data_IF_428555506632
#
_entry.id   IF_428555506632
#
_cell.length_a   1.000
_cell.length_b   1.000
_cell.length_c   1.000
_cell.angle_alpha   90.00
_cell.angle_beta   90.00
_cell.angle_gamma   90.00
#
_symmetry.space_group_name_H-M   'P 1'
#
loop_
_entity.id
_entity.type
_entity.pdbx_description
1 polymer ?
#
# COMPACT_ATOMS: atom_id res chain seq x y z
N UNK A 1 -39.68 46.64 -20.88
CA UNK A 1 -38.17 46.75 -20.60
C UNK A 1 -37.64 45.57 -19.33
N UNK A 2 -38.69 45.10 -18.95
CA UNK A 2 -38.23 44.25 -17.63
C UNK A 2 -37.94 42.46 -18.50
N UNK A 3 -38.08 42.29 -19.64
CA UNK A 3 -38.19 40.89 -20.47
C UNK A 3 -36.53 40.95 -20.75
N UNK A 4 -36.01 41.80 -21.39
CA UNK A 4 -35.06 42.05 -21.85
C UNK A 4 -33.42 41.78 -21.45
N UNK A 5 -33.59 42.22 -19.61
CA UNK A 5 -32.87 42.64 -18.72
C UNK A 5 -32.23 40.63 -18.71
N UNK A 6 -32.94 39.94 -18.43
CA UNK A 6 -32.90 38.08 -18.26
C UNK A 6 -32.60 37.86 -19.41
N UNK A 7 -32.60 37.80 -20.83
CA UNK A 7 -31.76 37.52 -21.63
C UNK A 7 -30.62 37.53 -21.76
N UNK A 8 -30.32 38.95 -21.45
CA UNK A 8 -29.20 39.10 -21.40
C UNK A 8 -28.19 38.46 -20.15
N UNK A 9 -28.69 38.25 -19.35
CA UNK A 9 -28.23 37.51 -17.74
C UNK A 9 -27.94 36.31 -18.84
N UNK A 10 -28.42 35.52 -19.09
CA UNK A 10 -28.37 34.04 -19.68
C UNK A 10 -27.28 33.83 -20.78
N UNK A 11 -27.25 34.64 -21.70
CA UNK A 11 -26.09 34.96 -22.74
C UNK A 11 -24.69 35.23 -22.22
N UNK A 12 -24.66 35.90 -20.95
CA UNK A 12 -23.41 36.34 -20.44
C UNK A 12 -22.41 35.22 -19.23
N UNK A 13 -23.60 33.93 -19.33
CA UNK A 13 -23.01 32.64 -18.12
C UNK A 13 -22.96 31.42 -19.55
N UNK A 14 -22.57 31.72 -20.72
CA UNK A 14 -21.97 30.83 -21.66
C UNK A 14 -21.01 31.21 -22.12
N UNK A 15 -19.79 30.72 -20.95
CA UNK A 15 -18.35 30.52 -21.03
C UNK A 15 -17.69 29.77 -21.68
N UNK A 16 -17.29 30.26 -22.78
CA UNK A 16 -16.37 29.14 -23.82
C UNK A 16 -15.97 28.34 -23.59
N UNK A 17 -16.63 26.87 -23.60
CA UNK A 17 -15.34 25.44 -23.03
C UNK A 17 -13.66 26.17 -23.85
N UNK A 18 -12.71 26.16 -23.07
CA UNK A 18 -11.94 25.95 -23.44
C UNK A 18 -11.79 24.53 -24.84
N UNK A 19 -10.57 25.30 -25.68
CA UNK A 19 -10.99 24.14 -26.77
C UNK A 19 -9.64 22.60 -26.37
N UNK A 20 -9.51 22.53 -24.62
CA UNK A 20 -8.81 21.47 -24.06
C UNK A 20 -9.84 20.61 -23.40
N UNK A 21 -10.87 20.95 -23.45
CA UNK A 21 -12.60 20.40 -23.10
C UNK A 21 -12.73 19.48 -23.68
N UNK A 22 -12.28 17.81 -23.37
CA UNK A 22 -12.94 16.66 -23.87
C UNK A 22 -14.21 16.96 -24.09
N UNK A 23 -15.06 16.47 -25.54
CA UNK A 23 -15.83 16.61 -25.61
C UNK A 23 -16.60 15.08 -24.07
N UNK A 24 -17.61 15.62 -23.56
CA UNK A 24 -18.06 14.13 -22.41
C UNK A 24 -18.29 12.80 -22.92
N UNK A 25 -17.09 12.49 -23.63
CA UNK A 25 -17.31 10.61 -23.66
C UNK A 25 -17.63 10.43 -22.28
N UNK A 26 -18.77 9.30 -22.08
CA UNK A 26 -19.15 8.53 -21.20
C UNK A 26 -18.36 7.60 -20.88
N UNK A 27 -17.18 7.34 -21.63
CA UNK A 27 -15.93 6.21 -21.42
C UNK A 27 -14.64 7.81 -20.75
N UNK A 28 -14.36 6.73 -19.39
CA UNK A 28 -13.28 7.54 -18.15
C UNK A 28 -12.17 6.38 -18.95
N UNK A 29 -10.93 7.01 -19.04
CA UNK A 29 -9.78 6.63 -19.34
C UNK A 29 -9.26 6.60 -17.58
N UNK A 30 -9.04 5.47 -16.78
CA UNK A 30 -7.95 5.23 -15.76
C UNK A 30 -6.79 4.71 -15.75
N UNK A 31 -5.79 5.27 -15.39
CA UNK A 31 -4.26 4.65 -15.42
C UNK A 31 -4.27 4.51 -13.48
N UNK A 32 -3.55 3.39 -13.21
CA UNK A 32 -2.92 3.04 -11.87
C UNK A 32 -1.77 2.43 -11.82
N UNK A 33 -0.42 2.91 -11.46
CA UNK A 33 0.47 2.70 -11.62
C UNK A 33 1.32 2.80 -10.30
N UNK A 34 2.09 1.54 -9.71
CA UNK A 34 3.00 1.60 -8.80
C UNK A 34 4.63 2.55 -9.86
N UNK A 35 4.65 3.80 -9.31
CA UNK A 35 6.04 4.14 -9.91
C UNK A 35 7.50 4.14 -9.11
N UNK A 36 7.33 3.03 -8.51
CA UNK A 36 8.83 2.64 -7.60
C UNK A 36 9.80 3.99 -7.38
N UNK A 37 9.21 4.65 -6.50
CA UNK A 37 10.24 6.29 -6.34
C UNK A 37 10.70 5.95 -4.57
N UNK A 38 11.14 4.77 -4.09
CA UNK A 38 11.51 4.35 -3.27
C UNK A 38 13.09 5.00 -2.96
N UNK A 39 12.92 6.19 -2.13
CA UNK A 39 14.24 6.87 -1.63
C UNK A 39 15.56 5.72 -1.06
N UNK A 40 16.28 6.13 -1.56
CA UNK A 40 17.64 5.28 -1.63
C UNK A 40 17.89 3.78 -2.14
N UNK A 41 16.80 3.48 -2.55
CA UNK A 41 16.42 2.09 -3.15
C UNK A 41 16.44 1.65 -4.63
N UNK A 42 15.62 2.51 -4.75
CA UNK A 42 14.96 2.42 -6.43
C UNK A 42 16.07 3.26 -7.64
N UNK A 43 16.72 2.27 -8.58
CA UNK A 43 17.15 2.70 -9.46
C UNK A 43 17.14 4.09 -10.03
N UNK A 44 18.29 5.19 -10.74
CA UNK A 44 18.03 6.21 -11.35
C UNK A 44 16.29 7.03 -11.32
N UNK A 45 16.58 6.80 -10.18
CA UNK A 45 15.27 7.10 -9.38
C UNK A 45 14.19 8.39 -10.07
N UNK A 46 15.27 9.54 -9.83
CA UNK A 46 15.36 11.52 -10.47
C UNK A 46 15.41 11.35 -12.07
N UNK A 47 16.03 10.20 -12.58
CA UNK A 47 15.51 10.81 -14.10
C UNK A 47 14.23 9.65 -14.60
N UNK A 48 14.08 8.61 -13.76
CA UNK A 48 12.65 8.04 -14.16
C UNK A 48 11.32 9.12 -14.12
N UNK A 49 11.43 9.67 -12.15
CA UNK A 49 10.25 10.65 -12.00
C UNK A 49 10.10 11.60 -12.49
N UNK A 50 11.31 12.27 -13.51
CA UNK A 50 11.18 13.24 -14.58
C UNK A 50 10.42 12.78 -15.76
N UNK A 51 10.40 11.41 -16.12
CA UNK A 51 10.08 10.94 -17.24
C UNK A 51 8.42 9.97 -16.89
N UNK A 52 8.03 10.16 -15.98
CA UNK A 52 7.16 9.40 -15.43
C UNK A 52 5.33 10.34 -15.76
N UNK A 53 5.84 11.83 -15.81
CA UNK A 53 4.04 12.52 -16.05
C UNK A 53 4.23 12.69 -17.72
N UNK A 54 5.75 12.50 -18.47
CA UNK A 54 5.49 12.71 -19.45
C UNK A 54 4.70 11.45 -19.94
N UNK A 55 5.45 9.83 -19.88
CA UNK A 55 4.95 8.92 -20.53
C UNK A 55 3.00 8.36 -19.84
N UNK A 56 2.77 9.04 -18.30
CA UNK A 56 1.67 8.91 -18.30
C UNK A 56 0.85 9.61 -19.32
N UNK A 57 1.11 11.22 -19.82
CA UNK A 57 0.08 12.21 -20.82
C UNK A 57 -0.05 11.83 -22.04
N UNK A 58 1.05 10.79 -22.47
CA UNK A 58 0.74 9.95 -23.95
C UNK A 58 -0.35 8.95 -23.75
N UNK A 59 -0.48 8.46 -22.94
CA UNK A 59 -1.94 7.66 -22.38
C UNK A 59 -2.98 8.42 -22.69
N UNK A 60 -3.10 10.00 -22.41
CA UNK A 60 -4.66 10.87 -22.61
C UNK A 60 -4.96 10.36 -21.22
N UNK A 61 -4.77 10.10 -19.83
CA UNK A 61 -5.83 9.62 -19.40
C UNK A 61 -6.81 10.49 -18.29
N UNK A 62 -8.17 10.83 -18.32
CA UNK A 62 -9.09 11.26 -17.58
C UNK A 62 -8.91 11.47 -15.66
N UNK A 63 -8.01 10.15 -15.28
CA UNK A 63 -7.56 10.13 -13.86
C UNK A 63 -6.51 9.38 -13.75
N UNK A 64 -5.53 9.65 -12.42
CA UNK A 64 -4.31 9.06 -12.34
C UNK A 64 -4.31 8.37 -10.91
N UNK A 65 -4.00 7.37 -10.59
CA UNK A 65 -3.68 6.46 -9.67
C UNK A 65 -2.23 6.14 -9.49
N UNK A 66 -1.44 6.60 -9.05
CA UNK A 66 0.05 6.61 -8.15
C UNK A 66 0.09 5.74 -7.33
N UNK A 67 0.90 4.97 -7.13
CA UNK A 67 1.64 4.56 -5.92
C UNK A 67 3.12 4.68 -5.89
N UNK A 68 3.97 4.66 -4.47
CA UNK A 68 5.19 4.84 -4.52
C UNK A 68 5.72 6.28 -4.85
N UNK A 69 5.08 7.29 -4.78
CA UNK A 69 5.23 8.28 -5.15
C UNK A 69 5.72 9.14 -3.93
N UNK A 70 7.09 8.59 -3.04
CA UNK A 70 7.52 9.00 -1.36
C UNK A 70 7.67 10.69 -1.62
N UNK A 71 8.51 10.74 -2.17
CA UNK A 71 9.20 12.09 -1.38
C UNK A 71 8.01 13.04 -2.06
N UNK A 72 8.45 14.56 -1.74
CA UNK A 72 7.71 15.81 -2.44
C UNK A 72 8.00 16.06 -3.24
N UNK A 73 9.64 16.09 -3.33
CA UNK A 73 10.19 16.83 -4.51
C UNK A 73 9.77 15.65 -6.15
N UNK A 74 9.94 14.58 -5.71
CA UNK A 74 9.49 13.48 -6.60
C UNK A 74 8.33 13.57 -6.90
N UNK A 75 7.17 14.08 -6.30
CA UNK A 75 5.36 14.31 -6.48
C UNK A 75 5.41 15.83 -7.44
N UNK A 76 6.38 16.91 -6.99
CA UNK A 76 6.12 18.14 -7.36
C UNK A 76 5.98 17.92 -8.88
N UNK A 77 7.16 17.17 -8.88
CA UNK A 77 8.21 17.01 -10.70
C UNK A 77 6.97 16.18 -11.41
N UNK A 78 6.29 15.41 -10.56
CA UNK A 78 5.13 14.33 -11.46
C UNK A 78 4.38 15.27 -11.50
N UNK A 79 3.26 15.76 -10.35
CA UNK A 79 2.25 16.65 -10.39
C UNK A 79 2.23 17.50 -11.74
N UNK A 80 3.48 18.28 -11.99
CA UNK A 80 3.63 19.62 -12.83
C UNK A 80 3.53 18.69 -13.81
N UNK A 81 3.46 17.97 -14.45
CA UNK A 81 4.37 17.15 -16.38
C UNK A 81 2.47 16.94 -16.17
N UNK A 82 1.57 16.48 -15.10
CA UNK A 82 0.05 15.66 -15.16
C UNK A 82 -0.72 16.76 -15.56
N UNK A 83 -0.50 18.06 -14.91
CA UNK A 83 -1.24 19.30 -14.81
C UNK A 83 -0.76 20.19 -16.15
N UNK A 84 -0.03 20.15 -16.94
CA UNK A 84 0.41 20.24 -18.38
C UNK A 84 0.20 19.46 -19.15
N UNK A 85 -0.57 18.44 -18.85
CA UNK A 85 -1.12 17.66 -19.53
C UNK A 85 -2.97 17.53 -19.15
N UNK A 86 -3.45 18.58 -18.76
CA UNK A 86 -4.75 18.39 -18.08
C UNK A 86 -5.24 18.02 -17.13
N UNK A 87 -4.80 17.37 -16.29
CA UNK A 87 -4.69 16.46 -15.06
C UNK A 87 -4.70 18.33 -13.80
N UNK A 88 -5.22 18.54 -13.87
CA UNK A 88 -4.90 19.94 -12.88
C UNK A 88 -5.39 20.17 -11.42
N UNK A 89 -5.92 18.63 -11.62
CA UNK A 89 -6.54 18.64 -9.79
C UNK A 89 -6.01 17.46 -9.27
N UNK A 90 -5.57 17.13 -8.13
CA UNK A 90 -4.70 16.40 -7.18
C UNK A 90 -4.83 16.23 -6.37
N UNK A 91 -4.03 15.37 -5.23
CA UNK A 91 -4.15 14.72 -4.09
C UNK A 91 -3.03 13.74 -4.04
N UNK A 92 -2.26 13.95 -3.13
CA UNK A 92 -1.17 13.38 -2.82
C UNK A 92 -0.81 12.89 -1.13
N UNK A 93 0.18 12.10 -0.89
CA UNK A 93 0.53 11.81 0.66
C UNK A 93 2.22 11.53 0.43
N UNK A 94 2.79 12.26 -0.23
CA UNK A 94 4.04 12.62 -0.63
C UNK A 94 4.66 12.87 1.36
N UNK A 95 5.73 12.97 1.30
CA UNK A 95 6.75 13.48 2.36
C UNK A 95 8.27 14.21 2.15
N UNK A 96 8.22 15.40 2.26
CA UNK A 96 9.23 16.18 2.71
C UNK A 96 10.19 15.56 3.83
N UNK A 97 10.50 15.30 4.73
CA UNK A 97 10.54 14.28 5.63
C UNK A 97 11.74 13.61 5.21
N UNK A 98 13.05 13.55 5.57
CA UNK A 98 14.12 12.52 5.44
C UNK A 98 13.50 11.38 5.28
N UNK A 99 14.28 10.59 4.08
CA UNK A 99 13.95 9.21 3.56
C UNK A 99 12.20 8.92 3.21
N UNK A 100 11.51 10.31 3.40
CA UNK A 100 10.48 10.05 2.95
C UNK A 100 9.29 9.56 3.71
N UNK A 101 9.70 9.64 5.11
CA UNK A 101 9.48 9.17 6.56
C UNK A 101 7.73 9.85 6.62
N UNK A 102 6.97 8.84 6.92
CA UNK A 102 5.12 8.91 7.04
C UNK A 102 4.65 9.26 5.52
N UNK A 103 5.05 9.51 4.99
CA UNK A 103 4.57 9.18 3.16
C UNK A 103 3.96 8.09 3.10
N UNK A 104 2.74 8.33 2.47
CA UNK A 104 1.77 6.69 2.10
C UNK A 104 2.19 6.40 0.41
N UNK A 105 2.53 7.32 -0.32
CA UNK A 105 3.09 7.30 -1.41
C UNK A 105 2.42 7.33 -2.70
N UNK A 106 1.24 7.76 -2.11
CA UNK A 106 0.17 7.91 -3.10
C UNK A 106 -0.69 9.01 -3.63
N UNK A 107 -1.19 9.43 -4.85
CA UNK A 107 -1.09 9.94 -5.86
C UNK A 107 -2.69 9.61 -6.00
N UNK A 108 -3.62 11.15 -6.91
CA UNK A 108 -4.83 10.64 -7.36
C UNK A 108 -4.98 11.96 -7.87
N UNK A 109 -4.73 12.06 -8.94
CA UNK A 109 -4.80 13.09 -10.30
C UNK A 109 -5.87 13.03 -11.29
N UNK A 110 -6.89 13.77 -11.47
CA UNK A 110 -8.18 14.62 -12.23
C UNK A 110 -7.65 14.95 -13.43
N UNK A 111 -8.63 14.93 -14.13
CA UNK A 111 -8.94 15.98 -15.43
C UNK A 111 -10.17 16.96 -15.02
N UNK A 112 -10.76 17.17 -13.89
CA UNK A 112 -11.50 17.76 -13.16
C UNK A 112 -11.83 17.52 -11.42
N UNK A 113 -12.39 18.72 -11.01
CA UNK A 113 -11.97 18.32 -9.62
C UNK A 113 -12.47 17.70 -8.79
N UNK A 114 -11.66 17.05 -7.95
CA UNK A 114 -11.81 16.24 -6.47
C UNK A 114 -12.42 16.66 -5.39
N UNK A 115 -13.65 15.96 -4.88
CA UNK A 115 -14.00 16.53 -3.96
C UNK A 115 -14.39 15.10 -3.14
N UNK A 116 -14.68 15.66 -1.75
CA UNK A 116 -14.77 14.80 -0.77
C UNK A 116 -13.69 14.03 -0.33
N UNK A 117 -12.17 14.71 -0.60
CA UNK A 117 -11.01 14.08 0.41
C UNK A 117 -11.15 13.32 0.97
N UNK A 118 -10.55 11.54 1.26
CA UNK A 118 -10.42 11.54 2.95
C UNK A 118 -9.21 10.53 2.58
N UNK A 119 -8.94 10.25 3.84
CA UNK A 119 -7.57 8.77 3.71
C UNK A 119 -7.88 8.19 4.76
N UNK A 120 -7.54 7.11 4.45
CA UNK A 120 -7.82 6.03 5.48
C UNK A 120 -6.61 5.13 5.95
N UNK A 121 -5.32 5.46 7.02
CA UNK A 121 -4.57 5.21 7.45
C UNK A 121 -4.41 3.85 8.24
N UNK A 122 -3.86 2.97 7.30
CA UNK A 122 -4.00 1.41 7.87
C UNK A 122 -3.04 1.45 9.28
N UNK A 123 -3.58 0.87 10.44
CA UNK A 123 -3.51 -0.07 11.48
C UNK A 123 -1.94 -0.59 11.57
N UNK A 124 -2.66 -1.45 10.77
CA UNK A 124 -0.81 -2.55 10.72
C UNK A 124 0.44 -1.96 9.71
N UNK A 125 1.47 -2.41 10.21
CA UNK A 125 2.81 -2.50 9.05
C UNK A 125 3.39 -0.79 9.68
N UNK A 126 3.11 -0.18 10.56
CA UNK A 126 3.62 1.09 10.61
C UNK A 126 4.53 0.96 11.95
N UNK A 127 5.49 -0.32 12.39
CA UNK A 127 6.34 -0.17 13.83
C UNK A 127 7.26 -1.29 12.69
N UNK A 128 8.68 -0.89 13.50
CA UNK A 128 9.92 -1.57 12.91
C UNK A 128 10.60 -2.46 13.68
N UNK A 129 9.26 -3.86 13.58
CA UNK A 129 9.31 -4.99 13.93
C UNK A 129 9.80 -6.26 13.15
N UNK A 130 10.17 -5.42 11.84
CA UNK A 130 11.53 -5.97 11.37
C UNK A 130 11.96 -4.93 10.52
N UNK A 131 13.10 -4.29 11.38
CA UNK A 131 13.34 -2.71 10.61
C UNK A 131 14.03 -3.42 9.47
N UNK A 132 14.63 -3.87 8.77
CA UNK A 132 15.06 -4.14 7.55
C UNK A 132 14.27 -4.05 6.47
N UNK A 133 12.54 -4.27 6.89
CA UNK A 133 11.59 -4.17 6.26
C UNK A 133 10.93 -3.04 5.92
N UNK A 134 11.50 -2.08 4.92
CA UNK A 134 11.11 -0.75 5.18
C UNK A 134 10.03 -0.05 5.16
N UNK A 135 8.53 -0.95 4.80
CA UNK A 135 7.43 -0.30 4.87
C UNK A 135 7.08 0.34 6.27
N UNK A 136 7.62 0.11 7.06
CA UNK A 136 7.48 1.14 8.72
C UNK A 136 7.60 2.39 8.70
N UNK A 137 8.69 3.16 7.54
CA UNK A 137 8.86 4.00 7.64
C UNK A 137 8.06 4.80 6.41
N UNK A 138 6.78 3.49 5.70
CA UNK A 138 5.89 4.43 5.02
C UNK A 138 4.49 4.33 6.14
N UNK A 139 3.82 5.14 5.36
CA UNK A 139 2.12 5.55 5.87
C UNK A 139 1.18 4.56 5.09
N UNK A 140 1.46 3.33 5.06
CA UNK A 140 0.16 2.37 4.00
C UNK A 140 -0.62 3.15 4.07
N UNK A 141 -2.03 3.33 3.41
CA UNK A 141 -3.03 3.78 3.45
C UNK A 141 -3.77 3.73 2.45
N UNK A 142 -5.13 3.93 2.17
CA UNK A 142 -6.14 4.75 1.08
C UNK A 142 -6.35 6.11 1.01
N UNK A 143 -6.12 6.37 0.11
CA UNK A 143 -6.81 7.34 -0.80
C UNK A 143 -7.72 7.74 -1.18
N UNK A 144 -9.00 8.60 -1.14
CA UNK A 144 -9.90 8.78 -1.15
C UNK A 144 -10.51 10.25 -2.42
N UNK A 145 -11.13 10.25 -3.27
CA UNK A 145 -11.94 11.59 -3.27
C UNK A 145 -12.66 11.05 -4.20
N UNK A 146 -14.22 11.95 -4.52
CA UNK A 146 -14.92 11.77 -5.55
C UNK A 146 -14.97 13.17 -6.54
N UNK A 147 -14.75 12.37 -8.19
CA UNK A 147 -15.38 13.10 -8.96
C UNK A 147 -16.57 13.08 -9.80
N UNK A 148 -17.43 14.38 -10.39
CA UNK A 148 -18.54 14.40 -11.36
C UNK A 148 -18.33 13.80 -12.25
N UNK A 149 -19.16 12.98 -12.75
CA UNK A 149 -19.64 12.53 -14.07
C UNK A 149 -20.43 12.62 -14.74
N UNK A 150 -20.80 12.52 -16.22
CA UNK A 150 -22.42 12.52 -16.35
C UNK A 150 -23.03 11.26 -16.58
N UNK A 151 -22.60 10.30 -15.63
CA UNK A 151 -22.80 8.97 -14.78
C UNK A 151 -23.34 8.90 -13.82
N UNK A 152 -23.49 10.35 -12.62
CA UNK A 152 -23.10 10.53 -11.52
C UNK A 152 -21.59 10.70 -10.71
N UNK A 153 -21.64 10.85 -9.44
CA UNK A 153 -20.84 10.68 -8.43
C UNK A 153 -19.87 9.65 -8.64
N UNK A 154 -18.56 9.64 -8.88
CA UNK A 154 -18.03 8.25 -8.99
C UNK A 154 -16.49 8.82 -7.89
N UNK A 155 -16.70 7.45 -6.74
CA UNK A 155 -15.61 7.49 -5.77
C UNK A 155 -14.27 6.74 -6.47
N UNK A 156 -13.19 7.54 -6.11
CA UNK A 156 -11.92 6.90 -6.87
C UNK A 156 -11.72 6.68 -5.06
N UNK A 157 -10.51 5.96 -5.65
CA UNK A 157 -9.88 5.12 -4.20
C UNK A 157 -8.89 4.41 -4.85
N UNK A 158 -7.34 5.09 -4.29
CA UNK A 158 -5.58 4.88 -4.41
C UNK A 158 -5.66 4.02 -2.93
N UNK A 159 -5.24 2.64 -3.40
CA UNK A 159 -4.45 2.02 -2.04
C UNK A 159 -2.95 1.93 -2.49
N UNK A 160 -2.24 1.51 -1.50
CA UNK A 160 -0.92 0.29 -1.29
C UNK A 160 -1.06 -0.26 -0.12
N UNK A 161 -0.92 -1.96 -0.28
CA UNK A 161 -0.83 -2.30 0.88
C UNK A 161 0.43 -2.79 1.56
N UNK A 162 0.68 -3.37 2.60
CA UNK A 162 2.01 -4.00 2.67
C UNK A 162 2.41 -5.03 2.11
N UNK A 163 3.71 -4.71 1.67
CA UNK A 163 4.95 -5.25 0.82
C UNK A 163 5.36 -7.07 1.43
N UNK A 164 5.24 -8.06 0.32
CA UNK A 164 5.50 -9.25 0.92
C UNK A 164 7.35 -8.60 0.62
N UNK A 165 7.67 -9.82 1.98
CA UNK A 165 9.35 -9.79 2.27
C UNK A 165 9.23 -11.54 2.10
N UNK A 166 10.47 -11.86 1.33
CA UNK A 166 10.77 -13.48 1.34
C UNK A 166 10.79 -13.90 3.10
N UNK A 167 11.58 -12.96 3.55
CA UNK A 167 12.34 -13.31 5.32
C UNK A 167 10.57 -13.27 6.26
N UNK A 168 9.13 -12.74 6.18
CA UNK A 168 8.23 -12.72 6.58
C UNK A 168 6.90 -13.26 5.58
N UNK A 169 5.53 -13.37 7.01
CA UNK A 169 4.65 -13.69 6.45
C UNK A 169 3.62 -12.17 6.63
N UNK A 170 3.09 -11.35 5.53
CA UNK A 170 2.32 -10.42 5.66
C UNK A 170 0.73 -10.37 4.91
N UNK A 171 0.73 -12.14 4.55
CA UNK A 171 -0.72 -11.84 4.10
C UNK A 171 -1.69 -11.63 5.23
N UNK A 172 -1.35 -11.57 6.36
CA UNK A 172 -2.46 -11.43 7.73
C UNK A 172 -2.70 -9.85 7.67
N UNK A 173 -1.78 -9.12 7.63
CA UNK A 173 -1.39 -7.49 7.85
C UNK A 173 -2.06 -7.03 6.55
N UNK A 174 -2.22 -7.54 5.37
CA UNK A 174 -3.06 -7.21 4.19
C UNK A 174 -4.59 -7.30 4.16
N UNK A 175 -4.69 -8.72 4.92
CA UNK A 175 -6.56 -9.11 5.24
C UNK A 175 -6.81 -8.00 6.22
N UNK A 176 -5.83 -7.91 7.53
CA UNK A 176 -6.52 -6.74 7.72
C UNK A 176 -6.18 -5.08 7.56
N UNK A 177 -5.83 -4.81 6.43
CA UNK A 177 -5.71 -3.96 5.54
C UNK A 177 -7.41 -4.17 4.79
N UNK A 178 -7.42 -4.84 4.07
CA UNK A 178 -8.34 -5.23 3.48
C UNK A 178 -10.19 -5.27 4.16
N UNK A 179 -10.16 -5.87 5.72
CA UNK A 179 -10.96 -5.32 5.97
C UNK A 179 -11.27 -4.17 6.74
N UNK A 180 -9.89 -3.38 7.08
CA UNK A 180 -10.27 -1.30 7.14
C UNK A 180 -10.78 -1.22 6.41
N UNK A 181 -10.32 -1.32 4.92
CA UNK A 181 -10.46 -0.75 3.68
C UNK A 181 -12.08 -0.77 3.66
N UNK A 182 -12.88 -1.71 3.76
CA UNK A 182 -14.16 -2.36 3.37
C UNK A 182 -15.45 -1.89 4.43
N UNK A 183 -14.76 -1.71 5.93
CA UNK A 183 -15.53 -0.98 6.88
C UNK A 183 -15.50 0.74 6.68
N UNK A 184 -14.17 1.23 5.99
CA UNK A 184 -14.22 2.74 5.79
C UNK A 184 -14.75 3.08 4.80
N UNK A 185 -14.95 1.86 3.33
CA UNK A 185 -16.06 2.41 1.85
C UNK A 185 -17.56 1.48 2.23
N UNK A 186 -18.10 1.15 3.43
CA UNK A 186 -19.31 0.50 3.24
C UNK A 186 -19.88 1.91 3.88
N UNK A 187 -19.06 2.43 4.92
CA UNK A 187 -19.82 3.79 5.25
C UNK A 187 -20.31 5.07 4.16
N UNK A 188 -19.55 4.76 3.46
CA UNK A 188 -19.70 6.25 2.18
C UNK A 188 -20.87 5.74 1.37
N UNK A 189 -21.73 4.63 1.22
CA UNK A 189 -23.27 4.20 0.58
C UNK A 189 -23.08 5.45 -0.97
N UNK A 190 -21.75 4.84 -1.87
CA UNK A 190 -21.61 4.89 -2.98
C UNK A 190 -22.09 3.91 -3.59
N UNK A 191 -22.68 4.75 -5.12
CA UNK A 191 -23.25 3.83 -6.19
C UNK A 191 -22.27 3.41 -7.13
N UNK A 192 -21.32 4.08 -7.67
CA UNK A 192 -19.88 3.92 -8.02
C UNK A 192 -18.86 4.08 -7.01
N UNK A 193 -17.94 3.10 -7.52
CA UNK A 193 -16.68 3.12 -6.59
C UNK A 193 -15.55 2.69 -7.99
N UNK A 194 -14.45 3.29 -8.09
CA UNK A 194 -13.50 2.63 -9.00
C UNK A 194 -12.28 2.34 -7.42
N UNK A 195 -11.80 1.47 -7.16
CA UNK A 195 -10.61 1.25 -6.58
C UNK A 195 -9.82 0.31 -7.42
N UNK A 196 -8.33 1.35 -7.31
CA UNK A 196 -7.54 0.77 -7.38
C UNK A 196 -5.78 0.80 -6.90
N UNK A 197 -4.68 0.20 -7.13
CA UNK A 197 -3.54 0.21 -6.89
C UNK A 197 -2.80 -0.73 -6.56
N UNK A 198 -1.79 -1.13 -5.84
CA UNK A 198 -0.98 -2.53 -4.92
C UNK A 198 -0.97 -2.63 -4.61
N UNK A 199 -1.91 -3.93 -4.52
CA UNK A 199 -2.63 -5.07 -3.36
C UNK A 199 -1.50 -5.42 -2.83
N UNK A 200 -0.27 -5.52 -3.36
CA UNK A 200 0.84 -6.62 -2.97
C UNK A 200 0.66 -8.16 -2.32
N UNK A 201 -0.69 -8.29 -2.93
CA UNK A 201 -1.67 -9.64 -2.69
C UNK A 201 -0.37 -10.68 -3.56
N UNK A 202 0.45 -11.73 -2.88
CA UNK A 202 1.28 -12.95 -3.18
C UNK A 202 -0.14 -14.14 -3.51
N UNK A 203 0.38 -15.30 -5.12
CA UNK A 203 -0.81 -16.64 -5.07
C UNK A 203 -1.05 -17.32 -3.78
N UNK A 204 -2.50 -17.40 -3.31
CA UNK A 204 -2.86 -18.62 -2.72
C UNK A 204 -3.36 -17.12 -1.43
N UNK A 205 -3.14 -16.29 -1.12
CA UNK A 205 -3.40 -15.21 -0.24
C UNK A 205 -4.73 -14.55 -0.32
N UNK A 206 -6.22 -14.17 0.40
CA UNK A 206 -7.70 -13.96 -0.29
C UNK A 206 -7.99 -12.50 0.53
N UNK A 207 -6.72 -11.56 0.38
CA UNK A 207 -7.45 -10.23 1.22
C UNK A 207 -7.89 -9.30 -0.22
N UNK A 208 -7.64 -9.63 -0.92
CA UNK A 208 -8.68 -8.99 -2.17
C UNK A 208 -9.78 -9.57 -2.58
N UNK A 209 -9.75 -11.17 -2.61
CA UNK A 209 -11.43 -11.88 -2.77
C UNK A 209 -12.20 -11.06 -1.59
N UNK A 210 -11.85 -11.19 0.02
CA UNK A 210 -12.69 -11.01 0.73
C UNK A 210 -13.10 -9.49 -0.34
N UNK A 211 -12.18 -8.37 -0.23
CA UNK A 211 -12.31 -7.42 -0.51
C UNK A 211 -13.51 -7.00 -1.64
N UNK A 212 -13.46 -7.77 -2.86
CA UNK A 212 -14.33 -7.84 -3.83
C UNK A 212 -15.93 -8.23 -2.85
N UNK A 213 -16.04 -9.56 -2.49
CA UNK A 213 -17.20 -9.71 -1.84
C UNK A 213 -18.07 -8.83 -0.53
N UNK A 214 -16.85 -8.22 -0.18
CA UNK A 214 -17.64 -7.80 1.04
C UNK A 214 -18.32 -6.17 0.58
N UNK A 215 -17.40 -5.71 -0.76
CA UNK A 215 -17.74 -4.33 -1.42
C UNK A 215 -19.24 -4.86 -2.40
N UNK A 216 -18.85 -6.46 -2.82
CA UNK A 216 -19.69 -6.38 -3.71
C UNK A 216 -19.45 -6.08 -5.14
N UNK A 217 -17.52 -6.04 -4.88
CA UNK A 217 -17.21 -5.09 -6.28
C UNK A 217 -16.46 -6.12 -6.77
N UNK A 218 -16.71 -5.74 -8.37
CA UNK A 218 -16.74 -6.83 -9.24
C UNK A 218 -14.81 -6.47 -9.89
N UNK A 219 -13.80 -7.20 -10.18
CA UNK A 219 -12.60 -6.73 -10.60
C UNK A 219 -12.72 -6.94 -12.01
N UNK A 220 -11.83 -5.86 -12.45
CA UNK A 220 -11.84 -5.45 -13.58
C UNK A 220 -10.51 -5.59 -14.21
N UNK A 221 -9.37 -5.38 -13.57
CA UNK A 221 -7.99 -5.55 -14.00
C UNK A 221 -7.00 -6.14 -13.10
N UNK A 222 -6.09 -6.90 -13.34
CA UNK A 222 -5.15 -7.58 -12.61
C UNK A 222 -4.57 -8.32 -12.45
N UNK A 223 -6.04 -9.07 -12.24
CA UNK A 223 -6.06 -10.54 -12.25
C UNK A 223 -5.01 -11.35 -10.71
N UNK A 224 -4.52 -12.65 -11.26
CA UNK A 224 -2.98 -12.48 -10.36
C UNK A 224 -1.51 -11.61 -10.17
N UNK A 225 -2.23 -10.52 -10.36
CA UNK A 225 -0.88 -9.80 -10.22
C UNK A 225 -0.96 -8.74 -9.08
N UNK A 226 0.13 -7.98 -8.39
CA UNK A 226 -0.04 -7.27 -7.29
C UNK A 226 -0.87 -5.74 -7.74
N UNK A 227 -1.09 -5.32 -8.67
CA UNK A 227 -1.80 -4.11 -9.22
C UNK A 227 -2.68 -4.64 -9.76
N UNK A 228 -4.47 -4.37 -9.07
CA UNK A 228 -5.71 -4.41 -9.15
C UNK A 228 -6.61 -3.21 -9.66
N UNK A 229 -7.92 -3.44 -10.20
CA UNK A 229 -8.67 -2.33 -10.33
C UNK A 229 -9.76 -3.01 -9.99
N UNK A 230 -11.14 -2.89 -8.82
CA UNK A 230 -12.10 -3.11 -8.53
C UNK A 230 -12.75 -2.35 -8.80
N UNK A 231 -14.36 -2.48 -9.22
CA UNK A 231 -15.32 -1.45 -9.48
C UNK A 231 -16.65 -2.18 -8.57
N UNK A 232 -17.96 -1.24 -8.36
CA UNK A 232 -18.93 -1.22 -8.10
C UNK A 232 -19.67 -0.24 -9.21
N UNK A 233 -20.84 -0.52 -10.08
CA UNK A 233 -21.61 0.45 -10.47
C UNK A 233 -20.44 0.50 -11.95
N UNK A 234 -19.73 0.04 -12.11
CA UNK A 234 -18.89 0.44 -13.50
C UNK A 234 -18.55 -0.72 -14.50
N UNK A 235 -18.72 -0.78 -15.34
CA UNK A 235 -18.40 -1.66 -16.68
C UNK A 235 -16.58 -0.99 -17.44
N UNK A 236 -16.17 -1.85 -17.79
CA UNK A 236 -15.11 -2.37 -18.27
C UNK A 236 -15.39 -2.11 -19.56
N UNK A 237 -14.74 -1.84 -20.40
CA UNK A 237 -14.52 -1.47 -22.18
C UNK A 237 -13.41 -1.83 -22.20
N UNK A 238 -12.66 -1.81 -21.91
CA UNK A 238 -11.29 -2.07 -22.09
C UNK A 238 -9.98 -2.03 -21.01
N UNK A 239 -8.99 -3.06 -20.68
CA UNK A 239 -8.42 -3.02 -19.96
C UNK A 239 -6.82 -3.45 -20.24
N UNK A 240 -5.69 -3.35 -20.31
CA UNK A 240 -4.64 -3.43 -20.78
C UNK A 240 -3.43 -2.58 -19.56
N UNK A 241 -2.25 -3.71 -19.78
CA UNK A 241 -0.94 -2.86 -19.35
C UNK A 241 -0.15 -2.20 -20.44
N UNK A 242 0.51 -1.17 -19.80
CA UNK A 242 1.47 0.06 -20.34
C UNK A 242 2.42 0.38 -19.48
N UNK A 243 3.56 1.02 -20.54
CA UNK A 243 4.54 1.69 -20.10
C UNK A 243 5.87 0.57 -19.53
N UNK A 244 5.35 -0.51 -20.10
CA UNK A 244 6.62 -1.58 -19.89
C UNK A 244 8.03 -1.97 -20.54
N UNK A 245 8.07 -0.89 -21.28
CA UNK A 245 8.92 -1.13 -22.58
C UNK A 245 10.55 -0.08 -21.83
N UNK A 246 11.54 -0.42 -22.28
CA UNK A 246 13.03 0.35 -22.14
C UNK A 246 12.60 1.54 -22.45
N UNK A 247 12.43 3.15 -21.84
CA UNK A 247 12.99 4.24 -21.99
C UNK A 247 14.32 4.41 -22.14
N UNK A 248 14.94 5.21 -23.10
CA UNK A 248 15.79 6.39 -23.04
C UNK A 248 15.72 7.31 -21.76
N UNK A 249 16.87 7.27 -20.64
CA UNK A 249 16.82 8.07 -19.40
C UNK A 249 17.90 9.01 -20.38
N UNK A 250 17.42 10.07 -19.52
CA UNK A 250 19.08 11.18 -19.44
C UNK A 250 19.89 11.25 -19.41
N UNK A 251 20.51 10.18 -18.63
CA UNK A 251 21.68 10.29 -18.65
C UNK A 251 22.24 8.67 -19.22
N UNK A 252 21.54 8.50 -20.28
CA UNK A 252 22.06 7.31 -21.23
C UNK A 252 21.55 6.29 -21.41
N UNK A 253 20.82 5.84 -19.70
CA UNK A 253 20.87 4.16 -19.23
C UNK A 253 19.34 3.90 -20.11
N UNK A 254 19.36 2.94 -21.00
CA UNK A 254 17.49 2.06 -21.02
C UNK A 254 17.34 1.21 -19.64
N UNK A 255 16.07 1.48 -19.54
CA UNK A 255 15.69 0.68 -18.63
C UNK A 255 14.11 1.14 -18.68
N UNK A 256 13.23 0.08 -17.88
CA UNK A 256 11.72 0.57 -17.53
C UNK A 256 11.45 2.01 -16.58
N UNK A 257 10.65 1.89 -16.81
CA UNK A 257 10.13 3.44 -15.85
C UNK A 257 9.51 2.87 -14.54
N UNK A 258 9.59 1.82 -14.32
CA UNK A 258 9.11 1.21 -13.12
C UNK A 258 9.62 -0.42 -12.93
N UNK A 259 9.22 -1.14 -11.91
CA UNK A 259 9.25 -2.59 -11.74
C UNK A 259 8.19 -2.82 -11.43
N UNK A 260 7.04 -2.20 -12.04
CA UNK A 260 5.45 -2.61 -12.05
C UNK A 260 5.18 -2.15 -13.65
N UNK A 261 4.07 -2.75 -14.48
CA UNK A 261 3.23 -2.00 -15.04
C UNK A 261 2.46 -1.27 -14.73
N UNK A 262 2.09 -0.30 -15.62
CA UNK A 262 0.65 0.78 -15.69
C UNK A 262 -0.11 -0.18 -15.95
N UNK A 263 -1.13 -0.09 -15.23
CA UNK A 263 -2.92 -0.47 -15.97
C UNK A 263 -3.61 0.44 -16.43
N UNK A 264 -3.78 0.68 -18.08
CA UNK A 264 -4.85 1.49 -18.67
C UNK A 264 -6.31 0.52 -18.32
N UNK A 265 -7.63 1.44 -17.44
CA UNK A 265 -8.80 1.01 -18.52
C UNK A 265 -9.84 2.28 -18.40
N UNK A 266 -10.37 1.80 -19.36
CA UNK A 266 -11.39 2.66 -20.05
C UNK A 266 -12.81 1.62 -19.65
N UNK A 267 -13.67 2.89 -18.74
CA UNK A 267 -14.39 2.29 -17.87
C UNK A 267 -15.65 3.30 -18.21
N UNK A 268 -17.01 2.65 -18.17
CA UNK A 268 -17.97 3.65 -18.11
C UNK A 268 -19.03 2.93 -16.97
N UNK A 269 -19.53 4.12 -16.18
CA UNK A 269 -20.55 4.21 -15.41
C UNK A 269 -22.02 3.09 -15.61
N UNK A 270 -22.29 2.42 -14.52
CA UNK A 270 -23.56 1.59 -15.11
C UNK A 270 -24.77 1.79 -13.49
N UNK A 271 -25.70 1.55 -13.85
CA UNK A 271 -26.68 1.16 -12.80
C UNK A 271 -26.71 -0.43 -12.80
N UNK A 272 -26.05 -0.89 -11.57
CA UNK A 272 -25.40 -2.16 -11.00
C UNK A 272 -25.71 -2.57 -9.62
N UNK A 273 -26.86 -3.43 -8.94
CA UNK A 273 -27.39 -4.16 -7.83
C UNK A 273 -25.71 -5.30 -7.64
N UNK A 274 -25.49 -4.64 -6.20
CA UNK A 274 -24.41 -6.03 -5.51
C UNK A 274 -25.17 -7.37 -5.18
N UNK A 275 -24.68 -8.40 -5.71
CA UNK A 275 -25.06 -9.67 -5.60
C UNK A 275 -23.60 -10.16 -4.45
N UNK A 276 -24.33 -10.73 -3.05
CA UNK A 276 -23.57 -10.97 -2.07
C UNK A 276 -23.11 -12.97 -1.94
N UNK A 277 -21.95 -12.86 -1.66
CA UNK A 277 -21.13 -14.37 -1.92
C UNK A 277 -20.65 -14.48 -0.47
N UNK A 278 -20.68 -15.84 0.66
CA UNK A 278 -20.57 -16.28 1.65
C UNK A 278 -19.54 -17.39 2.09
N UNK A 279 -18.84 -17.85 0.48
CA UNK A 279 -17.96 -18.67 0.96
C UNK A 279 -16.36 -18.16 0.75
N UNK A 280 -16.10 -17.23 0.35
CA UNK A 280 -14.58 -16.34 0.64
C UNK A 280 -14.66 -15.97 1.75
N UNK A 281 -15.56 -15.53 2.34
CA UNK A 281 -15.56 -15.02 3.88
C UNK A 281 -15.01 -16.21 5.11
N UNK A 282 -15.33 -17.63 4.87
CA UNK A 282 -14.86 -18.42 5.83
C UNK A 282 -13.54 -19.02 5.49
N UNK A 283 -13.23 -18.87 4.12
CA UNK A 283 -11.75 -19.09 3.84
C UNK A 283 -10.53 -18.06 4.64
N UNK A 284 -10.94 -17.00 4.50
CA UNK A 284 -10.36 -16.10 5.09
C UNK A 284 -10.31 -16.08 6.69
N UNK A 285 -11.90 -16.49 7.16
CA UNK A 285 -11.51 -16.65 8.97
C UNK A 285 -10.77 -18.01 9.32
N UNK A 286 -10.87 -18.80 8.46
CA UNK A 286 -9.72 -19.91 8.68
C UNK A 286 -8.43 -19.60 8.51
N UNK A 287 -8.09 -19.31 7.64
CA UNK A 287 -6.72 -18.70 7.66
C UNK A 287 -5.85 -17.84 8.53
N UNK A 288 -6.69 -16.48 9.07
CA UNK A 288 -6.50 -15.50 10.38
C UNK A 288 -6.33 -16.55 11.23
N UNK A 289 -7.65 -17.43 11.34
CA UNK A 289 -7.84 -17.92 12.80
C UNK A 289 -6.37 -18.86 13.03
N UNK A 290 -5.64 -19.53 11.63
CA UNK A 290 -4.63 -20.37 11.77
C UNK A 290 -3.89 -19.96 12.31
N UNK A 291 -3.32 -18.28 11.46
CA UNK A 291 -2.04 -17.59 11.73
C UNK A 291 -1.90 -17.10 12.99
N UNK A 292 -3.13 -16.49 13.57
CA UNK A 292 -3.43 -15.97 15.25
C UNK A 292 -2.95 -17.23 16.59
N UNK A 293 -3.53 -18.52 15.52
CA UNK A 293 -2.68 -19.60 16.65
C UNK A 293 -0.90 -20.01 16.43
N UNK A 294 -0.68 -19.69 15.23
CA UNK A 294 0.70 -19.75 15.51
C UNK A 294 1.46 -18.71 15.63
N UNK A 295 1.24 -17.91 15.59
CA UNK A 295 2.03 -16.39 16.24
C UNK A 295 1.53 -16.75 17.79
N UNK A 296 0.28 -17.06 18.42
CA UNK A 296 0.64 -17.14 19.62
C UNK A 296 1.39 -18.04 19.88
N UNK A 297 1.39 -19.19 19.39
CA UNK A 297 2.69 -20.77 19.77
C UNK A 297 3.92 -19.61 19.57
N UNK A 298 4.69 -19.40 18.40
CA UNK A 298 5.81 -19.00 18.47
C UNK A 298 6.57 -17.73 19.56
N UNK A 299 5.27 -17.07 20.02
CA UNK A 299 5.32 -15.99 20.75
C UNK A 299 5.72 -16.83 22.08
N UNK A 300 4.75 -18.11 22.24
CA UNK A 300 4.95 -18.74 23.92
C UNK A 300 6.65 -19.27 23.72
N UNK A 301 7.09 -19.66 22.87
CA UNK A 301 8.00 -20.32 22.72
C UNK A 301 9.34 -19.47 22.97
N UNK A 302 9.10 -18.21 22.36
CA UNK A 302 10.29 -17.36 22.13
C UNK A 302 10.24 -16.89 23.59
N UNK A 303 9.01 -16.66 24.41
CA UNK A 303 9.18 -16.03 26.45
C UNK A 303 9.96 -17.33 26.67
N UNK A 304 9.96 -18.19 26.34
CA UNK A 304 10.71 -19.41 27.10
C UNK A 304 11.78 -19.31 26.81
N UNK A 305 12.57 -19.21 25.38
CA UNK A 305 14.02 -19.04 24.86
C UNK A 305 14.65 -17.99 25.61
N UNK A 306 13.85 -16.82 25.86
CA UNK A 306 14.40 -15.69 26.58
C UNK A 306 14.40 -15.65 27.67
N UNK A 307 13.95 -15.91 28.66
CA UNK A 307 13.70 -17.01 29.74
C UNK A 307 14.86 -17.75 29.95
N UNK A 308 15.21 -18.85 29.48
CA UNK A 308 16.16 -20.45 29.46
C UNK A 308 17.63 -19.09 28.84
N UNK A 309 17.39 -18.25 28.23
CA UNK A 309 19.00 -17.76 27.57
C UNK A 309 19.17 -16.98 28.57
N UNK A 310 18.41 -16.15 29.23
CA UNK A 310 18.36 -15.20 30.70
C UNK A 310 19.26 -16.01 31.77
N UNK A 311 18.85 -17.01 31.95
CA UNK A 311 19.26 -17.53 33.25
C UNK A 311 20.40 -18.26 32.84
N UNK A 312 20.62 -18.89 31.58
CA UNK A 312 22.05 -19.06 30.97
C UNK A 312 23.45 -18.08 30.88
N UNK A 313 22.47 -16.90 30.30
CA UNK A 313 23.82 -15.54 30.89
C UNK A 313 24.31 -15.62 32.28
N UNK A 314 22.79 -15.65 33.20
CA UNK A 314 23.56 -15.37 34.63
C UNK A 314 23.87 -16.27 34.85
N UNK A 315 24.02 -17.24 35.28
CA UNK A 315 25.11 -18.44 35.08
C UNK A 315 25.94 -18.66 34.10
N UNK A 316 26.67 -18.16 33.53
CA UNK A 316 27.70 -17.76 32.25
C UNK A 316 28.26 -16.21 33.07
N UNK A 317 27.41 -15.77 33.97
CA UNK A 317 28.46 -14.45 34.40
C UNK A 317 28.59 -14.64 35.75
N UNK A 318 27.56 -15.61 36.68
CA UNK A 318 28.14 -15.83 38.20
C UNK A 318 28.81 -17.12 38.16
N UNK A 319 29.43 -17.96 37.23
CA UNK A 319 30.59 -19.03 37.20
C UNK A 319 31.85 -18.64 37.24
N UNK A 320 31.96 -17.69 37.38
CA UNK A 320 33.63 -16.69 37.80
C UNK A 320 34.21 -17.06 38.72
N UNK A 321 33.84 -17.59 39.60
CA UNK A 321 34.83 -18.70 40.70
C UNK A 321 34.62 -19.83 40.38
N UNK A 322 35.63 -20.32 39.25
CA UNK A 322 36.43 -21.92 39.21
C UNK A 322 37.97 -21.89 40.23
N UNK A 323 37.66 -22.31 41.17
CA UNK A 323 38.49 -22.02 42.21
C UNK A 323 39.38 -23.45 42.08
N UNK A 324 40.12 -23.40 41.13
CA UNK A 324 41.47 -24.82 41.60
C UNK A 324 41.22 -25.60 39.82
N UNK A 325 42.44 -26.10 39.99
CA UNK A 325 42.96 -27.28 39.43
C UNK A 325 43.54 -27.24 37.46
N UNK A 326 43.50 -26.55 37.03
CA UNK A 326 44.31 -26.00 36.04
C UNK A 326 45.49 -24.95 35.54
N UNK A 327 46.72 -25.37 34.95
CA UNK A 327 47.45 -24.28 34.54
C UNK A 327 46.94 -23.27 33.82
N UNK A 328 47.77 -22.17 33.70
CA UNK A 328 47.42 -20.84 32.80
C UNK A 328 46.95 -20.78 31.88
N UNK A 329 47.43 -21.38 30.53
CA UNK A 329 46.61 -21.78 29.50
C UNK A 329 45.14 -22.59 29.50
N UNK A 330 45.14 -23.32 30.30
CA UNK A 330 44.11 -24.16 30.52
C UNK A 330 42.83 -22.90 31.22
N UNK A 331 42.95 -22.58 31.86
CA UNK A 331 42.44 -21.40 32.27
C UNK A 331 42.06 -19.73 31.43
N UNK A 332 42.74 -19.72 30.69
CA UNK A 332 42.90 -18.74 29.53
C UNK A 332 41.96 -19.19 28.64
N UNK A 333 42.08 -20.20 27.67
CA UNK A 333 41.13 -20.87 27.21
C UNK A 333 39.53 -21.65 27.45
N UNK A 334 39.75 -21.72 28.88
CA UNK A 334 38.16 -21.71 29.02
C UNK A 334 37.42 -20.58 29.52
N UNK A 335 38.28 -19.07 29.96
CA UNK A 335 37.59 -17.58 29.69
C UNK A 335 36.93 -17.51 28.07
N UNK A 336 38.21 -17.78 27.38
CA UNK A 336 38.03 -17.45 25.85
C UNK A 336 36.13 -18.46 25.14
N UNK A 337 36.05 -19.19 25.66
CA UNK A 337 35.24 -20.40 25.15
C UNK A 337 33.69 -19.84 26.01
N UNK A 338 34.31 -19.38 27.12
CA UNK A 338 33.03 -18.81 27.90
C UNK A 338 32.67 -17.47 27.69
N UNK A 339 33.70 -16.58 27.39
CA UNK A 339 33.43 -15.48 26.73
C UNK A 339 32.24 -15.32 25.47
N UNK A 340 32.90 -16.44 24.43
CA UNK A 340 32.06 -16.55 23.07
C UNK A 340 30.48 -17.36 23.49
N UNK A 341 30.53 -18.29 24.58
CA UNK A 341 29.52 -18.92 25.10
C UNK A 341 27.93 -17.46 24.98
N UNK A 342 28.88 -16.82 25.80
CA UNK A 342 28.24 -15.31 26.74
C UNK A 342 27.59 -14.93 25.29
N UNK A 343 28.58 -14.60 24.99
CA UNK A 343 28.01 -13.76 23.78
C UNK A 343 27.06 -14.09 22.93
N UNK A 344 26.99 -15.46 22.20
CA UNK A 344 26.34 -16.40 21.47
C UNK A 344 24.86 -16.48 22.36
N UNK A 345 24.65 -16.81 23.40
CA UNK A 345 23.77 -16.60 24.43
C UNK A 345 23.08 -15.65 24.68
N UNK A 346 23.51 -14.01 24.89
CA UNK A 346 22.65 -13.22 25.01
C UNK A 346 22.47 -12.65 23.65
N UNK A 347 23.35 -12.72 22.35
CA UNK A 347 22.45 -12.28 21.37
C UNK A 347 21.09 -13.18 21.10
N UNK A 348 21.14 -14.49 21.11
CA UNK A 348 20.14 -15.39 21.33
C UNK A 348 19.08 -15.37 22.18
N UNK A 349 19.34 -14.52 23.14
CA UNK A 349 17.98 -14.06 24.13
C UNK A 349 17.79 -12.75 23.86
N UNK A 350 18.36 -11.88 23.45
CA UNK A 350 18.14 -10.69 22.62
C UNK A 350 17.16 -10.75 22.05
N UNK A 351 17.16 -11.45 21.04
CA UNK A 351 16.46 -12.05 19.78
C UNK A 351 15.28 -12.61 19.84
N UNK A 352 15.62 -13.61 21.00
CA UNK A 352 13.84 -14.24 21.52
C UNK A 352 12.99 -13.43 22.74
N UNK A 353 14.10 -12.37 22.85
CA UNK A 353 13.41 -11.49 23.78
C UNK A 353 12.70 -10.34 22.68
N UNK A 354 13.07 -10.05 21.79
CA UNK A 354 12.62 -8.85 20.58
C UNK A 354 11.52 -9.71 20.06
N UNK A 355 11.71 -10.84 19.59
CA UNK A 355 10.25 -11.40 19.27
C UNK A 355 9.38 -11.77 20.14
N UNK A 356 9.47 -12.18 21.75
CA UNK A 356 8.69 -12.21 22.45
C UNK A 356 7.57 -11.35 22.98
N UNK A 357 8.19 -9.86 23.12
CA UNK A 357 8.25 -8.79 23.43
C UNK A 357 8.24 -7.37 22.71
N UNK A 358 9.02 -7.59 21.57
CA UNK A 358 8.40 -6.82 20.47
C UNK A 358 7.84 -6.87 18.94
N UNK A 359 8.47 -8.23 18.62
CA UNK A 359 7.82 -8.63 17.01
C UNK A 359 6.26 -9.12 17.47
N UNK A 360 6.02 -10.01 18.21
CA UNK A 360 4.80 -11.04 17.96
C UNK A 360 3.72 -10.33 18.65
N UNK A 361 3.97 -9.42 19.77
CA UNK A 361 2.29 -8.49 20.56
C UNK A 361 1.62 -7.57 19.85
N UNK A 362 2.82 -7.09 18.74
CA UNK A 362 2.09 -6.12 17.30
C UNK A 362 0.99 -6.56 16.26
N UNK A 363 1.97 -7.85 15.72
CA UNK A 363 1.09 -8.59 14.91
C UNK A 363 0.11 -9.03 15.52
N UNK A 364 0.34 -9.79 16.78
CA UNK A 364 -0.59 -10.15 17.30
C UNK A 364 -1.91 -9.64 17.49
N UNK A 365 -2.11 -8.14 17.94
CA UNK A 365 -3.20 -7.46 18.07
C UNK A 365 -3.80 -6.99 17.20
N UNK A 366 -2.89 -6.52 15.90
CA UNK A 366 -3.31 -6.46 14.26
C UNK A 366 -4.60 -7.76 14.10
N UNK A 367 -3.97 -8.61 13.93
CA UNK A 367 -4.98 -10.28 13.96
C UNK A 367 -5.73 -10.20 14.54
N UNK A 368 -6.15 -9.87 16.18
CA UNK A 368 -7.17 -10.08 16.65
C UNK A 368 -7.87 -9.02 16.08
N UNK A 369 -7.81 -7.87 16.08
CA UNK A 369 -8.58 -6.21 14.93
C UNK A 369 -9.14 -6.75 14.29
N UNK A 370 -8.37 -7.59 13.23
CA UNK A 370 -9.14 -8.43 11.86
C UNK A 370 -9.73 -9.27 11.65
N UNK A 371 -10.07 -9.73 13.39
CA UNK A 371 -10.68 -11.25 13.28
C UNK A 371 -11.84 -10.53 14.53
N UNK A 372 -11.80 -9.50 15.01
CA UNK A 372 -12.78 -8.70 15.67
C UNK A 372 -13.76 -8.08 14.44
N UNK A 373 -13.36 -7.67 12.98
CA UNK A 373 -13.17 -6.78 12.26
C UNK A 373 -14.18 -7.65 11.66
N UNK A 374 -13.76 -9.07 11.19
CA UNK A 374 -14.24 -9.73 10.33
C UNK A 374 -15.41 -11.07 10.73
N UNK A 375 -15.65 -11.23 12.27
CA UNK A 375 -16.73 -11.65 12.81
C UNK A 375 -17.98 -10.63 12.64
N UNK A 376 -17.90 -9.13 12.50
CA UNK A 376 -18.96 -7.94 12.12
C UNK A 376 -19.58 -8.32 10.79
#
# INVERSE_FOLDING_TARGET
MRRLFWLAVFLLCAWPRPAWAKEASSVLRVVSWNVWGVPFVSDAREQRMRAIGPAIAKLRPNVVLLQELWSEGDAEVVIQALADAGLAYEIHGASARFAAFGSSGLLIAADRPLRGVSRLDYELGRWPHTPYHLDWLSRKAALAATIDTPGGPLLLVNTHWQAAYRTGNYAPVRLAQSLELCEWLTERETSHLLLAGDFNQEPGEHATDLLGARLGAGELAGGEGLDRIFAVGIRLEHAREALTEDVALTDGRRMPLSDHPAWVADVQLVSRRVENRSAVEADSLRELAAETRTLRRQLWTARILALLGALCCFRLLLGGRVRGLGGPWIARRGRAVRRVLLVVTLSGTAYAAYFAWGYAPSQARGLNHALERLRR
#
